data_IF_106910451594
#
_entry.id   IF_106910451594
#
_cell.length_a   1.000
_cell.length_b   1.000
_cell.length_c   1.000
_cell.angle_alpha   90.00
_cell.angle_beta   90.00
_cell.angle_gamma   90.00
#
_symmetry.space_group_name_H-M   'P 1'
#
loop_
_entity.id
_entity.type
_entity.pdbx_description
1 polymer ?
#
# COMPACT_ATOMS: atom_id res chain seq x y z
N UNK A 1 21.53 26.36 1.55
CA UNK A 1 19.81 26.41 1.90
C UNK A 1 19.58 26.63 3.17
N UNK A 2 19.11 27.63 4.55
CA UNK A 2 19.04 27.11 5.91
C UNK A 2 18.19 26.01 6.47
N UNK A 3 18.06 24.83 7.05
CA UNK A 3 17.37 24.17 7.23
C UNK A 3 16.00 24.61 7.74
N UNK A 4 14.98 25.45 8.30
CA UNK A 4 14.58 26.49 8.66
C UNK A 4 13.43 26.73 7.34
N UNK A 5 14.35 26.76 5.83
CA UNK A 5 13.63 27.52 5.00
C UNK A 5 13.03 25.65 4.25
N UNK A 6 14.41 25.03 4.22
CA UNK A 6 13.62 23.69 3.45
C UNK A 6 12.43 23.12 4.17
N UNK A 7 12.43 22.91 5.84
CA UNK A 7 11.18 22.50 6.14
C UNK A 7 9.86 23.61 5.92
N UNK A 8 10.17 24.94 5.95
CA UNK A 8 8.66 25.76 5.51
C UNK A 8 8.62 25.71 3.95
N UNK A 9 9.56 25.22 2.91
CA UNK A 9 8.85 24.84 1.45
C UNK A 9 8.35 23.42 1.79
N UNK A 10 9.25 22.53 2.29
CA UNK A 10 8.54 21.12 1.76
C UNK A 10 7.02 21.15 2.49
N UNK A 11 6.77 22.19 3.87
CA UNK A 11 5.05 21.97 4.34
C UNK A 11 4.69 22.73 3.11
N UNK A 12 5.07 23.74 2.35
CA UNK A 12 4.11 24.47 1.85
C UNK A 12 3.47 23.02 0.68
N UNK A 13 4.81 22.62 -0.53
CA UNK A 13 4.77 21.81 -1.19
C UNK A 13 3.72 20.51 -0.80
N UNK A 14 3.92 20.12 0.54
CA UNK A 14 2.79 19.12 0.62
C UNK A 14 1.30 19.65 0.92
N UNK A 15 1.51 20.13 1.28
CA UNK A 15 -0.25 21.14 1.37
C UNK A 15 -0.78 21.43 -0.12
N UNK A 16 0.27 22.12 -0.77
CA UNK A 16 -0.31 22.26 -2.40
C UNK A 16 -0.71 20.92 -2.84
N UNK A 17 0.11 19.71 -2.78
CA UNK A 17 -0.12 18.41 -3.13
C UNK A 17 -1.07 17.48 -2.94
N UNK A 18 -2.17 18.06 -1.69
CA UNK A 18 -2.74 17.72 -0.98
C UNK A 18 -2.63 16.44 -0.46
N UNK A 19 -1.46 16.36 0.31
CA UNK A 19 -0.72 15.02 1.13
C UNK A 19 -0.50 15.32 2.67
N UNK A 20 -1.16 14.85 3.68
CA UNK A 20 -1.35 14.06 4.60
C UNK A 20 -0.21 14.20 5.08
N UNK A 21 0.06 14.61 6.74
CA UNK A 21 1.09 14.36 7.30
C UNK A 21 1.80 12.62 7.41
N UNK A 22 0.60 11.97 8.01
CA UNK A 22 0.77 10.56 7.92
C UNK A 22 1.55 9.81 6.70
N UNK A 23 0.76 10.04 5.15
CA UNK A 23 0.99 9.60 4.31
C UNK A 23 2.21 9.98 3.84
N UNK A 24 3.01 11.66 4.01
CA UNK A 24 4.07 11.73 3.74
C UNK A 24 5.13 10.54 4.30
N UNK A 25 5.03 10.83 5.66
CA UNK A 25 5.65 10.01 6.65
C UNK A 25 6.00 8.86 6.54
N UNK A 26 4.79 7.83 5.84
CA UNK A 26 4.95 6.40 5.08
C UNK A 26 5.88 6.83 4.46
N UNK A 27 5.66 7.13 3.53
CA UNK A 27 6.41 7.26 2.20
C UNK A 27 8.24 7.53 2.21
N UNK A 28 8.26 8.29 3.40
CA UNK A 28 9.77 8.62 4.28
C UNK A 28 10.18 7.16 5.08
N UNK A 29 9.52 6.53 5.01
CA UNK A 29 9.74 5.11 6.05
C UNK A 29 9.82 5.78 7.64
N UNK A 30 9.45 6.75 8.29
CA UNK A 30 9.44 7.05 9.08
C UNK A 30 8.19 7.44 9.93
N UNK A 31 7.50 7.63 11.17
CA UNK A 31 6.19 7.48 11.50
C UNK A 31 5.74 9.05 12.10
N UNK A 32 4.76 9.26 11.45
CA UNK A 32 3.99 10.32 11.80
C UNK A 32 4.22 11.19 13.04
N UNK A 33 4.94 10.77 14.14
CA UNK A 33 4.90 11.51 15.23
C UNK A 33 6.36 12.19 14.62
N UNK A 34 7.20 11.63 14.67
CA UNK A 34 8.39 12.14 14.28
C UNK A 34 8.60 13.26 13.27
N UNK A 35 7.79 12.73 11.72
CA UNK A 35 7.72 13.69 10.94
C UNK A 35 7.02 15.13 11.18
N UNK A 36 5.97 15.37 11.94
CA UNK A 36 5.28 16.34 12.77
C UNK A 36 6.16 17.01 13.64
N UNK A 37 7.18 16.62 14.34
CA UNK A 37 8.31 17.23 15.24
C UNK A 37 9.26 18.05 14.35
N UNK A 38 9.59 17.47 13.04
CA UNK A 38 10.65 17.79 11.85
C UNK A 38 9.49 19.29 11.65
N UNK A 39 8.67 18.76 10.92
CA UNK A 39 7.43 20.12 10.33
C UNK A 39 7.05 20.95 11.19
N UNK A 40 6.99 21.14 12.73
CA UNK A 40 7.18 22.07 13.53
C UNK A 40 8.75 22.89 13.94
N UNK A 41 9.77 22.16 13.58
CA UNK A 41 10.80 22.50 13.96
C UNK A 41 11.56 22.11 15.11
N UNK A 42 10.77 21.61 15.68
CA UNK A 42 11.13 20.55 17.23
C UNK A 42 12.80 19.67 16.94
N UNK A 43 12.64 19.09 16.09
CA UNK A 43 13.74 18.08 14.91
C UNK A 43 14.45 18.81 13.86
N UNK A 44 15.62 18.75 13.80
CA UNK A 44 16.55 18.51 12.42
C UNK A 44 16.64 17.23 12.46
N UNK A 45 16.10 17.02 10.57
CA UNK A 45 16.39 15.78 10.56
C UNK A 45 17.80 15.47 9.68
N UNK A 46 18.15 14.79 9.67
CA UNK A 46 19.61 14.35 8.87
C UNK A 46 19.44 14.11 7.50
N UNK A 47 20.44 14.68 7.09
CA UNK A 47 20.93 14.97 5.33
C UNK A 47 20.37 13.65 4.36
N UNK A 48 20.58 13.27 5.03
CA UNK A 48 20.13 11.62 4.21
C UNK A 48 18.47 11.69 4.34
N UNK A 49 17.94 11.51 5.49
CA UNK A 49 16.79 11.63 5.76
C UNK A 49 15.99 13.34 4.64
N UNK A 50 16.87 14.32 4.69
CA UNK A 50 15.99 15.44 4.13
C UNK A 50 16.21 14.97 2.27
N UNK A 51 17.35 14.48 1.50
CA UNK A 51 17.30 13.46 0.61
C UNK A 51 16.39 12.73 0.38
N UNK A 52 15.70 11.92 1.11
CA UNK A 52 14.47 11.02 1.40
C UNK A 52 13.01 11.73 1.04
N UNK A 53 13.26 12.87 1.72
CA UNK A 53 12.38 13.84 2.08
C UNK A 53 11.68 14.52 0.40
N UNK A 54 13.30 15.32 -0.12
CA UNK A 54 12.97 16.00 -1.20
C UNK A 54 12.65 14.84 -2.68
N UNK A 55 12.79 13.70 -2.59
CA UNK A 55 12.91 12.67 -3.36
C UNK A 55 11.21 12.50 -3.45
N UNK A 56 10.55 11.51 -2.32
CA UNK A 56 9.57 11.91 -1.79
C UNK A 56 8.64 12.81 -2.09
N UNK A 57 8.36 13.96 -1.99
CA UNK A 57 7.84 15.10 -1.97
C UNK A 57 7.28 15.13 -3.66
N UNK A 58 8.53 14.96 -4.55
CA UNK A 58 7.99 15.26 -6.19
C UNK A 58 6.97 13.84 -6.21
N UNK A 59 6.98 12.50 -5.98
CA UNK A 59 6.45 11.81 -6.10
C UNK A 59 4.97 12.01 -6.04
N UNK A 60 4.73 12.79 -5.49
CA UNK A 60 2.85 12.85 -5.05
C UNK A 60 2.61 14.35 -5.99
N UNK A 61 3.52 14.57 -6.72
CA UNK A 61 3.00 15.81 -7.79
C UNK A 61 1.74 15.60 -8.85
N UNK A 62 0.76 16.29 -8.32
CA UNK A 62 -0.28 15.72 -9.16
C UNK A 62 -0.41 16.04 -10.48
N UNK A 63 0.46 17.00 -11.06
CA UNK A 63 0.56 17.28 -12.01
C UNK A 63 1.59 16.55 -13.15
N UNK A 64 2.79 15.12 -12.30
CA UNK A 64 3.00 14.74 -13.06
C UNK A 64 2.25 13.77 -14.19
N UNK A 65 3.42 13.80 -15.30
CA UNK A 65 2.67 13.26 -16.86
C UNK A 65 2.49 12.06 -16.55
N UNK A 66 2.70 10.99 -15.82
CA UNK A 66 3.13 9.51 -15.52
C UNK A 66 2.84 9.17 -14.56
N UNK A 67 1.94 8.59 -13.81
CA UNK A 67 1.84 8.00 -12.57
C UNK A 67 1.77 6.12 -12.74
N UNK A 68 2.84 5.45 -11.56
CA UNK A 68 2.85 3.85 -11.59
C UNK A 68 1.87 3.89 -10.44
N UNK A 69 1.56 2.12 -10.66
CA UNK A 69 0.41 1.83 -9.56
C UNK A 69 0.39 0.35 -9.71
N UNK A 70 0.31 -0.27 -8.38
CA UNK A 70 -0.33 -1.39 -8.47
C UNK A 70 -1.43 -1.90 -8.98
N UNK A 71 -2.04 -2.26 -10.01
CA UNK A 71 -2.97 -2.61 -10.49
C UNK A 71 -3.76 -4.04 -10.23
N UNK A 72 -2.64 -4.96 -10.08
CA UNK A 72 -3.56 -6.13 -9.08
C UNK A 72 -2.42 -6.95 -8.86
N UNK A 73 -2.75 -7.14 -7.29
CA UNK A 73 -1.36 -8.07 -6.68
C UNK A 73 -2.83 -9.70 -5.97
N UNK A 74 -1.77 -10.98 -6.35
CA UNK A 74 -2.15 -12.04 -5.89
C UNK A 74 -1.09 -12.66 -5.15
N UNK A 75 -1.62 -13.25 -4.47
CA UNK A 75 -0.31 -13.81 -3.18
C UNK A 75 -0.90 -15.49 -2.51
N UNK A 76 -0.50 -16.39 -2.22
CA UNK A 76 -1.06 -17.64 -2.32
C UNK A 76 0.09 -17.93 -0.86
N UNK A 77 -0.78 -18.35 0.18
CA UNK A 77 0.07 -18.89 1.21
C UNK A 77 -0.35 -20.44 1.69
N UNK A 78 0.51 -21.15 2.01
CA UNK A 78 0.80 -22.80 2.12
C UNK A 78 -0.13 -22.72 3.83
N UNK A 79 -1.22 -22.73 3.60
CA UNK A 79 -2.08 -22.55 5.18
C UNK A 79 -3.05 -22.87 4.82
N UNK A 80 -3.83 -23.94 5.41
CA UNK A 80 -5.47 -23.47 5.46
C UNK A 80 -6.44 -22.59 6.60
N UNK A 81 -5.61 -21.95 7.30
CA UNK A 81 -5.73 -21.09 8.28
C UNK A 81 -6.07 -19.35 7.65
N UNK A 82 -7.02 -19.48 7.16
CA UNK A 82 -7.02 -17.97 6.45
C UNK A 82 -7.43 -16.71 7.48
N UNK A 83 -7.95 -17.31 8.32
CA UNK A 83 -7.88 -16.28 10.04
C UNK A 83 -6.73 -15.61 10.39
N UNK A 84 -6.01 -16.63 10.41
CA UNK A 84 -4.72 -16.21 10.43
C UNK A 84 -3.72 -15.32 9.51
N UNK A 85 -4.13 -15.72 7.95
CA UNK A 85 -3.75 -14.32 6.92
C UNK A 85 -3.98 -13.51 7.09
N UNK A 86 -6.35 -13.06 7.19
CA UNK A 86 -6.17 -11.94 7.80
C UNK A 86 -5.62 -10.49 9.28
N UNK A 87 -5.55 -12.06 10.08
CA UNK A 87 -4.85 -10.96 11.19
C UNK A 87 -3.50 -10.58 11.22
N UNK A 88 -2.49 -11.61 10.85
CA UNK A 88 -1.25 -11.59 10.97
C UNK A 88 -0.70 -11.04 9.70
N UNK A 89 -1.20 -11.35 8.68
CA UNK A 89 -0.20 -10.76 7.26
C UNK A 89 -1.21 -8.96 6.91
N UNK A 90 -3.01 -8.87 6.85
CA UNK A 90 -3.43 -8.33 6.18
C UNK A 90 -3.52 -7.29 7.46
N UNK A 91 -3.29 -7.64 9.11
CA UNK A 91 -4.04 -6.68 9.86
C UNK A 91 -5.43 -6.05 9.92
N UNK A 92 -6.30 -6.94 9.73
CA UNK A 92 -7.92 -6.68 9.24
C UNK A 92 -8.46 -7.61 10.39
N UNK A 93 -9.30 -6.85 11.08
CA UNK A 93 -10.49 -7.88 11.64
C UNK A 93 -11.40 -8.78 11.20
N UNK A 94 -11.22 -10.13 10.96
CA UNK A 94 -12.45 -11.12 10.33
C UNK A 94 -13.55 -10.84 10.88
N UNK A 95 -14.33 -10.28 12.07
CA UNK A 95 -15.41 -9.82 12.48
C UNK A 95 -16.33 -9.22 11.17
N UNK A 96 -14.96 -8.06 10.41
CA UNK A 96 -15.79 -7.01 9.58
C UNK A 96 -16.17 -8.10 7.92
N UNK A 97 -15.65 -8.99 8.31
CA UNK A 97 -15.34 -9.67 6.46
C UNK A 97 -16.94 -10.74 6.49
N UNK A 98 -17.49 -10.75 5.43
CA UNK A 98 -18.34 -11.74 5.39
C UNK A 98 -17.76 -12.81 4.86
N UNK A 99 -18.28 -13.78 5.42
CA UNK A 99 -17.78 -15.34 5.00
C UNK A 99 -18.79 -15.80 3.47
N UNK A 100 -18.28 -16.39 2.81
CA UNK A 100 -19.11 -17.29 1.75
C UNK A 100 -18.63 -18.08 1.59
N UNK A 101 -19.90 -19.23 1.53
CA UNK A 101 -19.55 -20.68 1.50
C UNK A 101 -18.90 -21.28 0.39
N UNK A 102 -19.11 -20.55 -1.07
CA UNK A 102 -18.63 -20.62 -2.13
C UNK A 102 -16.86 -19.85 -2.67
N UNK A 103 -16.13 -20.28 -3.33
CA UNK A 103 -15.03 -19.36 -3.72
C UNK A 103 -14.98 -19.91 -5.56
N UNK A 104 -13.47 -19.39 -5.88
CA UNK A 104 -12.97 -19.31 -7.31
C UNK A 104 -11.67 -20.27 -7.63
N UNK A 105 -11.41 -20.58 -8.60
CA UNK A 105 -10.42 -21.28 -8.86
C UNK A 105 -9.76 -23.04 -8.15
N UNK A 106 -11.01 -23.26 -7.52
CA UNK A 106 -11.40 -24.91 -7.32
C UNK A 106 -10.99 -24.54 -5.35
N UNK A 107 -11.37 -23.46 -5.05
CA UNK A 107 -11.18 -23.03 -3.64
C UNK A 107 -12.49 -22.92 -3.11
N UNK A 108 -13.09 -23.90 -1.50
CA UNK A 108 -14.18 -23.94 -1.13
C UNK A 108 -15.06 -22.67 -0.82
N UNK A 109 -14.07 -21.76 -0.01
CA UNK A 109 -15.37 -21.10 0.47
C UNK A 109 -13.76 -19.34 0.10
N UNK A 110 -14.62 -18.24 0.73
CA UNK A 110 -13.94 -17.26 0.94
C UNK A 110 -14.41 -15.71 1.98
N UNK A 111 -13.49 -15.12 2.05
CA UNK A 111 -13.56 -14.24 3.38
C UNK A 111 -13.42 -12.96 2.29
N UNK A 112 -14.74 -12.08 2.51
CA UNK A 112 -14.80 -10.71 1.75
C UNK A 112 -14.91 -9.66 2.33
N UNK A 113 -14.03 -8.17 2.14
CA UNK A 113 -14.37 -6.96 2.70
C UNK A 113 -14.18 -5.96 1.11
N UNK A 114 -15.55 -5.50 0.43
CA UNK A 114 -15.17 -4.91 -0.34
C UNK A 114 -14.75 -5.92 -1.75
N UNK A 115 -13.99 -5.03 -1.95
CA UNK A 115 -12.67 -5.84 -3.06
C UNK A 115 -11.52 -6.35 -2.71
N UNK A 116 -11.50 -6.47 -1.30
CA UNK A 116 -10.27 -7.49 -0.70
C UNK A 116 -10.87 -8.75 -0.72
N UNK A 117 -10.26 -9.91 -1.17
CA UNK A 117 -10.99 -11.37 -1.49
C UNK A 117 -9.80 -12.42 -0.76
N UNK A 118 -10.10 -13.03 0.22
CA UNK A 118 -9.11 -14.10 0.65
C UNK A 118 -10.22 -15.42 0.37
N UNK A 119 -9.53 -16.08 -0.72
CA UNK A 119 -10.35 -17.49 -1.23
C UNK A 119 -9.59 -18.52 -0.20
N UNK A 120 -10.29 -19.70 0.73
CA UNK A 120 -9.46 -20.28 1.42
C UNK A 120 -10.22 -22.14 0.84
N UNK A 121 -9.12 -23.11 1.42
CA UNK A 121 -8.98 -24.25 0.85
C UNK A 121 -8.57 -25.15 2.05
N UNK A 122 -9.24 -26.07 1.79
CA UNK A 122 -8.49 -26.92 3.50
C UNK A 122 -7.68 -28.20 2.31
N UNK A 123 -7.24 -28.13 0.91
CA UNK A 123 -6.53 -28.52 0.15
C UNK A 123 -5.24 -27.98 0.79
N UNK A 124 -4.17 -28.27 1.22
CA UNK A 124 -3.21 -27.92 1.40
C UNK A 124 -1.93 -27.39 0.35
N UNK A 125 -2.16 -28.04 -1.03
CA UNK A 125 -1.79 -27.42 -2.27
C UNK A 125 -2.41 -26.12 -2.81
N UNK A 126 -3.52 -26.10 -2.31
CA UNK A 126 -3.97 -24.55 -3.08
C UNK A 126 -3.85 -23.54 -1.15
N UNK A 127 -3.99 -23.86 -0.34
CA UNK A 127 -3.95 -23.00 1.07
C UNK A 127 -5.24 -21.99 0.78
N UNK A 128 -4.59 -20.92 1.42
CA UNK A 128 -5.19 -19.81 1.57
C UNK A 128 -4.67 -18.48 0.14
N UNK A 129 -5.48 -18.04 -0.36
CA UNK A 129 -5.27 -16.80 -1.74
C UNK A 129 -5.61 -15.62 -1.45
N UNK A 130 -4.70 -14.70 -1.62
CA UNK A 130 -5.25 -13.32 -1.46
C UNK A 130 -5.22 -12.92 -2.98
N UNK A 131 -6.82 -11.77 -2.96
CA UNK A 131 -6.50 -11.59 -4.54
C UNK A 131 -7.04 -9.80 -4.42
N UNK A 132 -6.58 -9.01 -4.86
CA UNK A 132 -6.40 -7.90 -5.01
C UNK A 132 -6.55 -7.42 -6.51
N UNK A 133 -7.77 -6.93 -7.31
CA UNK A 133 -8.00 -6.45 -8.46
C UNK A 133 -7.83 -4.76 -8.18
N UNK A 134 -7.11 -3.92 -9.47
CA UNK A 134 -7.39 -2.67 -9.00
C UNK A 134 -8.08 -2.01 -8.02
N UNK A 135 -9.42 -2.29 -7.46
CA UNK A 135 -10.27 -1.55 -6.68
C UNK A 135 -9.43 -1.66 -5.16
N UNK A 136 -9.26 -3.57 -5.67
CA UNK A 136 -8.95 -4.06 -4.03
C UNK A 136 -7.48 -3.34 -3.64
N UNK A 137 -6.56 -2.93 -4.60
CA UNK A 137 -5.37 -2.43 -4.56
C UNK A 137 -5.93 -1.07 -4.16
N UNK A 138 -6.13 -0.18 -4.44
CA UNK A 138 -6.45 1.17 -3.75
C UNK A 138 -7.39 1.02 -2.42
N UNK A 139 -8.11 0.02 -1.86
CA UNK A 139 -8.98 0.02 -0.83
C UNK A 139 -7.89 -0.90 -0.25
N UNK A 140 -6.40 -1.68 -0.32
CA UNK A 140 -5.92 -2.24 0.55
C UNK A 140 -4.56 -0.84 1.01
N UNK A 141 -4.57 -0.33 0.11
CA UNK A 141 -3.81 1.19 0.32
C UNK A 141 -4.07 1.70 0.99
N UNK A 142 -5.29 2.09 1.35
CA UNK A 142 -6.15 3.03 2.40
C UNK A 142 -5.77 2.13 3.62
N UNK A 143 -5.97 0.75 3.78
CA UNK A 143 -5.92 0.48 4.85
C UNK A 143 -4.33 0.22 5.48
N UNK A 144 -3.42 0.15 4.47
CA UNK A 144 -2.13 0.19 4.78
C UNK A 144 -1.35 1.48 5.45
N UNK A 145 -1.99 2.55 4.40
CA UNK A 145 -1.99 3.67 5.30
C UNK A 145 -2.38 4.00 6.57
N UNK A 146 -3.53 3.72 6.88
CA UNK A 146 -3.87 3.34 8.13
C UNK A 146 -3.03 2.69 9.55
N UNK A 147 -2.64 1.59 9.00
CA UNK A 147 -1.57 0.79 9.15
C UNK A 147 -0.13 1.44 9.67
N UNK A 148 -0.01 2.71 8.78
CA UNK A 148 1.46 3.27 8.81
C UNK A 148 2.32 2.13 8.23
N UNK A 149 1.98 1.76 7.14
CA UNK A 149 2.54 0.52 6.35
C UNK A 149 2.85 1.47 4.81
N UNK A 150 3.52 0.39 4.17
CA UNK A 150 3.68 0.69 3.22
C UNK A 150 3.73 -0.62 2.03
N UNK A 151 2.96 -0.26 0.90
CA UNK A 151 3.26 -1.84 0.04
C UNK A 151 4.47 -2.49 0.31
N UNK A 152 5.55 -2.03 0.30
CA UNK A 152 6.78 -2.93 0.98
C UNK A 152 6.74 -3.82 2.15
N UNK A 153 6.25 -3.12 2.90
CA UNK A 153 5.80 -3.79 4.46
C UNK A 153 5.36 -4.85 4.37
N UNK A 154 4.11 -4.47 3.46
CA UNK A 154 3.03 -5.84 3.42
C UNK A 154 3.60 -6.99 2.28
N UNK A 155 4.57 -6.60 1.47
CA UNK A 155 4.88 -7.61 0.18
C UNK A 155 5.75 -8.59 1.39
N UNK A 156 6.79 -7.55 2.19
CA UNK A 156 7.35 -8.68 3.19
C UNK A 156 6.56 -9.37 3.82
N UNK A 157 5.33 -8.89 4.78
CA UNK A 157 4.87 -9.34 5.73
C UNK A 157 4.45 -11.30 5.11
N UNK A 158 4.03 -10.35 3.67
CA UNK A 158 3.25 -11.77 2.62
C UNK A 158 4.36 -12.71 2.59
N UNK A 159 5.92 -12.63 2.21
CA UNK A 159 6.55 -13.67 2.03
C UNK A 159 7.55 -13.92 3.43
N UNK A 160 7.66 -13.53 4.74
CA UNK A 160 7.97 -13.94 5.51
C UNK A 160 6.80 -15.24 6.24
N UNK A 161 5.22 -14.81 5.89
CA UNK A 161 4.69 -15.44 6.07
C UNK A 161 4.27 -17.02 4.89
N UNK A 162 5.65 -17.10 4.67
CA UNK A 162 5.48 -18.29 2.99
C UNK A 162 4.71 -17.75 1.98
N UNK A 163 4.49 -16.78 1.72
CA UNK A 163 3.50 -16.79 0.60
C UNK A 163 4.05 -16.58 -0.74
N UNK A 164 3.58 -17.35 -1.76
CA UNK A 164 4.21 -17.45 -2.77
C UNK A 164 3.46 -16.14 -3.82
N UNK A 165 4.04 -15.95 -4.50
CA UNK A 165 3.43 -14.65 -5.61
C UNK A 165 3.28 -15.11 -6.54
N UNK A 166 1.76 -14.88 -7.06
CA UNK A 166 1.03 -15.63 -8.58
C UNK A 166 0.94 -14.29 -9.14
N UNK A 167 0.47 -13.30 -9.00
CA UNK A 167 0.25 -12.44 -9.93
C UNK A 167 0.77 -10.94 -9.60
N UNK A 168 1.58 -10.20 -10.27
CA UNK A 168 1.58 -8.69 -9.48
C UNK A 168 1.74 -7.81 -10.97
N UNK A 169 0.78 -6.93 -10.86
CA UNK A 169 0.08 -6.27 -12.56
C UNK A 169 0.91 -4.47 -12.17
N UNK A 170 1.57 -4.08 -12.77
CA UNK A 170 1.84 -2.67 -12.64
C UNK A 170 1.01 -1.62 -13.96
N UNK A 171 0.53 -0.59 -13.89
CA UNK A 171 -0.24 0.00 -14.41
C UNK A 171 0.33 1.74 -14.66
N UNK A 172 0.42 2.05 -15.79
CA UNK A 172 1.10 3.34 -15.87
C UNK A 172 -0.23 4.62 -16.21
N UNK A 173 -0.60 5.28 -15.43
CA UNK A 173 -1.78 6.05 -15.95
C UNK A 173 -0.70 7.23 -16.60
N UNK A 174 -1.48 7.72 -18.01
CA UNK A 174 -0.74 8.91 -18.75
C UNK A 174 -2.07 9.99 -18.81
N UNK A 175 -1.37 10.78 -18.31
CA UNK A 175 -2.60 12.00 -18.19
C UNK A 175 -2.13 13.45 -18.84
N UNK A 176 -0.95 13.05 -19.48
CA UNK A 176 -0.19 13.72 -21.02
C UNK A 176 -0.79 13.15 -22.51
N UNK A 177 -1.46 12.66 -22.96
CA UNK A 177 -1.87 11.42 -23.82
C UNK A 177 -0.49 10.86 -24.70
N UNK A 178 0.54 10.28 -24.26
CA UNK A 178 1.41 10.15 -24.86
C UNK A 178 1.64 9.00 -25.60
N UNK A 179 0.86 7.98 -24.85
CA UNK A 179 0.16 6.70 -25.03
C UNK A 179 -1.10 7.12 -26.11
N UNK A 180 -1.00 7.34 -27.19
CA UNK A 180 -1.99 7.71 -28.25
C UNK A 180 -2.51 5.63 -28.59
N UNK A 181 -3.79 5.63 -27.67
CA UNK A 181 -4.11 4.43 -28.25
C UNK A 181 -5.79 4.60 -28.91
N UNK A 182 -5.36 4.44 -30.50
CA UNK A 182 -6.08 4.54 -31.41
C UNK A 182 -7.72 4.00 -31.37
N UNK A 183 -8.85 4.04 -31.87
CA UNK A 183 -10.11 3.39 -31.70
C UNK A 183 -10.00 2.56 -32.49
#
# INVERSE_FOLDING_TARGET
MNDKNFIEELKHKRNEYGVSQRRFAVACGISRTYFNQIENGSVVPSDELKQTMQKQIERFNPQEPLFLLIDYFRVRFPTTDALKIIRDVLQLKSDYMLYEDFGKYGYESKYVLGDINIMCSMQEHLGVLLELKGRGCRQMESYLLAQERSWYDFMLDCLTAGGKMKRLDLAINDKAGILDIPN
#
